data_IF_206716254800
#
_entry.id   IF_206716254800
#
_cell.length_a   1.000
_cell.length_b   1.000
_cell.length_c   1.000
_cell.angle_alpha   90.00
_cell.angle_beta   90.00
_cell.angle_gamma   90.00
#
_symmetry.space_group_name_H-M   'P 1'
#
loop_
_entity.id
_entity.type
_entity.pdbx_description
1 polymer ?
#
# COMPACT_ATOMS: atom_id res chain seq x y z
N UNK A 1 2.57 -20.42 20.77
CA UNK A 1 1.42 -21.08 19.84
C UNK A 1 2.15 -20.23 18.54
N UNK A 2 2.68 -21.25 17.71
CA UNK A 2 2.48 -20.75 16.44
C UNK A 2 1.25 -20.75 15.63
N UNK A 3 1.14 -19.40 15.57
CA UNK A 3 -0.46 -18.77 14.65
C UNK A 3 -0.51 -19.87 13.00
N UNK A 4 -1.03 -20.40 12.85
CA UNK A 4 -1.43 -20.89 11.84
C UNK A 4 -2.08 -20.20 10.58
N UNK A 5 -1.52 -20.46 9.22
CA UNK A 5 -2.28 -19.45 8.38
C UNK A 5 -3.55 -20.16 8.10
N UNK A 6 -4.65 -19.84 7.99
CA UNK A 6 -6.29 -20.58 7.90
C UNK A 6 -6.02 -20.91 6.17
N UNK A 7 -5.13 -20.44 5.19
CA UNK A 7 -5.22 -20.38 3.87
C UNK A 7 -4.38 -21.68 3.46
N UNK A 8 -2.90 -21.80 3.76
CA UNK A 8 -2.34 -22.60 3.59
C UNK A 8 -2.28 -24.06 4.35
N UNK A 9 -2.47 -23.61 6.18
CA UNK A 9 -2.33 -24.51 6.98
C UNK A 9 -0.90 -24.65 7.55
N UNK A 10 -0.03 -23.52 6.95
CA UNK A 10 1.51 -23.91 7.24
C UNK A 10 1.63 -22.87 8.93
N UNK A 11 2.54 -23.04 9.58
CA UNK A 11 2.71 -21.80 10.76
C UNK A 11 3.14 -20.17 9.71
N UNK A 12 2.83 -19.12 10.07
CA UNK A 12 2.66 -18.09 9.86
C UNK A 12 4.26 -17.83 9.50
N UNK A 13 5.21 -18.51 10.10
CA UNK A 13 6.84 -17.68 9.90
C UNK A 13 7.50 -18.76 9.05
N UNK A 14 6.38 -19.71 8.20
CA UNK A 14 6.79 -20.78 6.95
C UNK A 14 6.14 -20.22 5.90
N UNK A 15 4.72 -19.22 5.75
CA UNK A 15 3.87 -19.13 5.46
C UNK A 15 4.16 -17.77 3.94
N UNK A 16 4.33 -18.39 2.58
CA UNK A 16 4.33 -17.24 1.44
C UNK A 16 3.37 -16.60 1.13
N UNK A 17 1.90 -16.52 1.48
CA UNK A 17 0.54 -16.13 1.08
C UNK A 17 0.18 -14.87 1.31
N UNK A 18 1.44 -14.14 2.05
CA UNK A 18 0.87 -12.51 2.27
C UNK A 18 2.33 -12.04 0.97
N UNK A 19 2.92 -12.99 0.51
CA UNK A 19 4.66 -12.64 -0.43
C UNK A 19 2.99 -12.55 -1.76
N UNK A 20 2.78 -13.86 -1.86
CA UNK A 20 1.80 -13.95 -3.61
C UNK A 20 0.94 -13.40 -3.39
N UNK A 21 0.21 -12.63 -2.28
CA UNK A 21 -0.54 -11.80 -2.27
C UNK A 21 -0.24 -10.19 -2.96
N UNK A 22 0.72 -9.81 -2.79
CA UNK A 22 1.61 -8.82 -3.10
C UNK A 22 2.08 -8.69 -4.18
N UNK A 23 2.49 -9.92 -5.02
CA UNK A 23 2.86 -9.34 -6.31
C UNK A 23 1.75 -9.91 -7.40
N UNK A 24 0.49 -10.20 -6.97
CA UNK A 24 -0.90 -10.29 -8.15
C UNK A 24 -1.92 -8.88 -7.75
N UNK A 25 -1.04 -8.07 -6.91
CA UNK A 25 -1.87 -6.48 -6.45
C UNK A 25 -1.56 -5.63 -7.85
N UNK A 26 -2.82 -5.64 -8.72
CA UNK A 26 -2.69 -3.85 -9.16
C UNK A 26 -2.85 -2.99 -9.02
N UNK A 27 -2.07 -2.18 -8.47
CA UNK A 27 -1.68 -1.09 -7.52
C UNK A 27 -1.56 0.48 -8.72
N UNK A 28 -2.16 1.26 -8.18
CA UNK A 28 -2.41 2.73 -8.75
C UNK A 28 -2.18 3.72 -7.86
N UNK A 29 -1.48 4.60 -8.17
CA UNK A 29 -0.28 5.59 -7.03
C UNK A 29 -1.37 6.90 -8.25
N UNK A 30 -1.60 8.39 -7.40
CA UNK A 30 -1.75 9.26 -8.30
C UNK A 30 -1.83 10.27 -6.96
N UNK A 31 -2.05 11.50 -7.73
CA UNK A 31 -2.26 12.25 -7.04
C UNK A 31 -3.66 13.21 -6.82
N UNK A 32 -4.43 13.68 -5.94
CA UNK A 32 -5.37 14.43 -5.48
C UNK A 32 -5.29 15.82 -5.01
N UNK A 33 -6.53 16.54 -5.36
CA UNK A 33 -6.30 17.85 -5.38
C UNK A 33 -7.11 18.33 -3.71
N UNK A 34 -6.82 18.34 -2.25
CA UNK A 34 -7.51 18.75 -0.83
C UNK A 34 -7.87 19.84 -1.01
N UNK A 35 -8.68 20.32 0.08
CA UNK A 35 -9.11 21.81 0.52
C UNK A 35 -7.86 22.60 0.29
N UNK A 36 -8.25 23.89 0.12
CA UNK A 36 -6.98 24.36 -0.28
C UNK A 36 -5.58 24.58 -1.27
N UNK A 37 -5.79 23.98 -2.47
CA UNK A 37 -5.17 23.78 -3.08
C UNK A 37 -3.66 22.51 -2.24
N UNK A 38 -3.69 21.67 -1.26
CA UNK A 38 -2.78 20.82 -1.09
C UNK A 38 -3.28 19.58 -2.08
N UNK A 39 -2.01 19.21 -2.03
CA UNK A 39 -2.22 18.22 -2.91
C UNK A 39 -1.72 16.94 -1.65
N UNK A 40 -2.18 15.51 -1.96
CA UNK A 40 -1.90 13.88 -1.63
C UNK A 40 -2.05 13.07 -2.63
N UNK A 41 -1.07 12.18 -2.31
CA UNK A 41 -0.44 10.92 -2.95
C UNK A 41 -1.79 10.45 -2.25
N UNK A 42 -2.29 9.25 -3.41
CA UNK A 42 -2.98 8.23 -3.51
C UNK A 42 -2.79 7.10 -3.96
N UNK A 43 -3.10 5.88 -3.30
CA UNK A 43 -2.93 4.60 -3.06
C UNK A 43 -3.62 3.67 -3.12
N UNK A 44 -4.08 3.29 -4.43
CA UNK A 44 -5.29 2.58 -4.84
C UNK A 44 -4.62 1.26 -5.18
N UNK A 45 -6.28 -0.40 -5.40
CA UNK A 45 -5.90 -1.07 -5.73
C UNK A 45 -5.24 -2.53 -4.83
N UNK A 46 -4.97 -1.82 -3.94
CA UNK A 46 -4.90 -2.90 -2.67
C UNK A 46 -5.45 -3.44 -2.14
N UNK A 47 -5.80 -5.36 -2.15
CA UNK A 47 -7.06 -5.75 -1.36
C UNK A 47 -6.85 -5.69 -0.10
N UNK A 48 -7.62 -5.17 1.02
CA UNK A 48 -7.80 -4.78 1.85
C UNK A 48 -7.94 -6.51 2.80
N UNK A 49 -8.52 -7.82 2.19
CA UNK A 49 -8.75 -9.14 2.80
C UNK A 49 -7.15 -9.29 3.04
N UNK A 50 -6.53 -9.19 1.86
CA UNK A 50 -4.95 -9.70 1.71
C UNK A 50 -4.10 -9.35 2.40
N UNK A 51 -3.71 -7.69 2.66
CA UNK A 51 -3.25 -6.86 2.78
C UNK A 51 -4.09 -6.52 3.83
N UNK A 52 -2.82 -6.15 5.05
CA UNK A 52 -3.78 -4.91 6.19
C UNK A 52 -3.19 -3.38 5.81
N UNK A 53 -4.28 -2.64 5.02
CA UNK A 53 -3.77 -1.25 4.62
C UNK A 53 -4.24 -0.29 6.02
N UNK A 54 -4.02 -0.62 7.00
CA UNK A 54 -3.98 0.02 8.35
C UNK A 54 -2.37 0.10 9.06
N UNK A 55 -1.63 -0.96 8.74
CA UNK A 55 -0.64 -1.25 9.38
C UNK A 55 0.47 -0.62 7.84
N UNK A 56 0.34 -0.99 6.75
CA UNK A 56 0.43 -0.32 5.38
C UNK A 56 0.94 1.15 5.21
N UNK A 57 -0.27 2.15 5.71
CA UNK A 57 -0.74 3.05 6.37
C UNK A 57 0.35 3.82 7.56
N UNK A 58 0.62 2.66 8.64
CA UNK A 58 1.09 3.43 9.84
C UNK A 58 2.88 3.66 8.90
N UNK A 59 3.02 1.72 8.72
CA UNK A 59 4.60 1.99 7.74
C UNK A 59 4.58 3.50 6.81
N UNK A 60 4.02 3.45 5.87
CA UNK A 60 4.28 4.72 4.92
C UNK A 60 4.32 6.60 5.61
N UNK A 61 3.33 6.65 6.53
CA UNK A 61 3.55 8.11 7.66
C UNK A 61 4.66 8.17 8.01
N UNK A 62 4.99 6.89 8.74
CA UNK A 62 6.57 6.63 9.27
C UNK A 62 7.60 6.76 8.39
N UNK A 63 7.37 6.39 6.87
CA UNK A 63 8.62 6.34 6.22
C UNK A 63 9.00 8.06 5.63
N UNK A 64 7.28 9.04 5.44
CA UNK A 64 7.60 10.02 5.23
C UNK A 64 7.26 11.00 5.37
N UNK A 65 7.23 10.68 6.84
CA UNK A 65 6.97 12.06 8.31
C UNK A 65 5.72 12.71 7.80
N UNK A 66 4.70 11.84 7.10
CA UNK A 66 3.54 13.09 6.58
C UNK A 66 2.06 12.21 7.48
N UNK A 67 0.94 13.22 7.41
CA UNK A 67 -0.45 12.53 7.76
C UNK A 67 -0.83 11.64 6.41
N UNK A 68 -1.73 10.75 7.20
CA UNK A 68 -2.24 9.81 6.63
C UNK A 68 -3.49 8.95 6.90
N UNK A 69 -4.11 8.18 5.93
CA UNK A 69 -5.51 7.88 6.40
C UNK A 69 -5.79 6.94 5.18
N UNK A 70 -6.90 5.81 5.96
CA UNK A 70 -7.41 4.96 4.88
C UNK A 70 -8.38 5.36 4.92
N UNK A 71 -9.19 5.45 3.64
CA UNK A 71 -10.86 6.12 3.12
C UNK A 71 -11.24 4.90 1.67
N UNK A 72 -11.89 4.70 2.49
CA UNK A 72 -12.98 3.44 1.01
C UNK A 72 -12.30 2.71 0.57
N UNK A 73 -10.75 1.81 0.59
CA UNK A 73 -10.21 1.13 0.90
C UNK A 73 -8.71 1.58 0.25
N UNK A 74 -8.63 3.09 -0.03
CA UNK A 74 -7.12 3.84 -0.36
C UNK A 74 -6.67 4.54 0.55
N UNK A 75 -5.34 4.26 0.50
CA UNK A 75 -4.75 4.88 1.18
C UNK A 75 -4.11 6.62 0.51
N UNK A 76 -4.19 7.56 1.73
CA UNK A 76 -4.61 8.60 1.09
C UNK A 76 -2.85 9.47 2.19
N UNK A 77 -2.15 10.14 1.46
CA UNK A 77 -1.08 10.78 2.01
C UNK A 77 -0.66 12.17 2.01
N UNK A 78 -0.95 13.06 2.60
CA UNK A 78 -0.42 14.65 2.53
C UNK A 78 1.00 14.32 1.74
N UNK A 79 1.10 15.33 0.88
CA UNK A 79 2.01 15.77 0.02
C UNK A 79 2.00 14.80 -0.99
N UNK A 80 2.99 15.02 -2.14
CA UNK A 80 3.55 14.46 -3.40
C UNK A 80 4.85 13.81 -2.83
N UNK A 81 4.87 12.60 -2.95
CA UNK A 81 5.34 11.17 -2.75
C UNK A 81 5.10 10.03 -4.20
N UNK A 82 4.36 9.96 -4.87
CA UNK A 82 4.30 9.22 -5.52
C UNK A 82 5.48 8.34 -6.34
N UNK A 83 6.43 8.53 -6.60
CA UNK A 83 7.37 8.09 -7.23
C UNK A 83 8.41 7.65 -5.62
N UNK A 84 8.54 7.95 -3.99
CA UNK A 84 9.03 7.19 -3.57
C UNK A 84 7.95 6.20 -2.65
N UNK A 85 6.81 6.82 -3.18
CA UNK A 85 5.76 5.47 -2.63
C UNK A 85 5.87 4.50 -3.37
N UNK A 86 5.76 4.61 -4.89
CA UNK A 86 6.38 3.15 -5.80
C UNK A 86 7.72 2.44 -5.19
N UNK A 87 8.92 2.93 -5.20
CA UNK A 87 9.70 2.43 -4.63
C UNK A 87 9.40 1.75 -3.24
N UNK A 88 9.15 2.23 -2.66
CA UNK A 88 8.71 1.73 -1.25
C UNK A 88 7.96 0.52 -1.31
N UNK A 89 7.10 0.26 -1.97
CA UNK A 89 6.06 -0.74 -2.32
C UNK A 89 6.56 -1.91 -2.96
N UNK A 90 7.68 -1.57 -3.67
CA UNK A 90 8.50 -2.90 -4.02
C UNK A 90 9.40 -3.17 -3.35
N UNK A 91 9.60 -2.45 -2.51
CA UNK A 91 10.73 -2.96 -0.92
C UNK A 91 9.83 -3.97 0.42
N UNK A 92 8.85 -3.50 -0.35
CA UNK A 92 7.57 -4.00 0.87
C UNK A 92 7.32 -5.54 0.35
N UNK A 93 7.67 -5.94 -1.03
CA UNK A 93 7.35 -6.84 -2.15
C UNK A 93 6.24 -7.01 -3.04
N UNK A 94 5.76 -5.64 -3.49
CA UNK A 94 4.97 -5.62 -4.00
C UNK A 94 5.92 -5.77 -5.81
N UNK A 95 5.19 -6.20 -6.73
CA UNK A 95 5.86 -6.20 -8.25
C UNK A 95 5.80 -5.30 -8.60
N UNK A 96 7.20 -5.06 -9.25
CA UNK A 96 7.06 -3.41 -9.60
C UNK A 96 6.44 -3.12 -11.20
N UNK A 97 5.88 -4.32 -11.83
CA UNK A 97 5.36 -4.27 -13.41
C UNK A 97 3.53 -4.20 -12.75
N UNK A 98 3.41 -4.55 -12.07
CA UNK A 98 1.79 -4.30 -11.79
C UNK A 98 1.27 -2.95 -10.77
N UNK A 99 2.69 -1.84 -10.64
CA UNK A 99 2.07 -0.93 -9.85
C UNK A 99 2.15 0.60 -11.25
N UNK A 100 1.37 1.67 -11.46
CA UNK A 100 0.87 2.08 -12.06
C UNK A 100 1.21 3.79 -11.43
N UNK A 101 1.96 4.59 -12.22
CA UNK A 101 1.45 5.97 -11.61
C UNK A 101 0.84 6.50 -12.42
N UNK A 102 -0.20 7.46 -12.03
CA UNK A 102 -1.16 8.30 -12.78
C UNK A 102 -1.04 10.02 -12.38
N UNK A 103 -0.58 10.20 -13.32
CA UNK A 103 -0.74 12.18 -12.91
C UNK A 103 -2.25 12.16 -13.17
N UNK A 104 -3.24 12.37 -12.00
CA UNK A 104 -4.11 13.25 -12.18
C UNK A 104 -4.06 14.35 -11.32
N UNK A 105 -4.56 15.57 -12.01
CA UNK A 105 -5.00 16.92 -11.81
C UNK A 105 -6.69 17.03 -11.72
#
# INVERSE_FOLDING_TARGET
MSEICSRCGLPKDLCVCETIAKESQTIVIGIEKRKFGKLETTIDGIDNKEIDLKDLTKQLKSKFACGGTVKKGKIELQGEHTKKVKEFLIQMGFASNTIEIKKRY
#
